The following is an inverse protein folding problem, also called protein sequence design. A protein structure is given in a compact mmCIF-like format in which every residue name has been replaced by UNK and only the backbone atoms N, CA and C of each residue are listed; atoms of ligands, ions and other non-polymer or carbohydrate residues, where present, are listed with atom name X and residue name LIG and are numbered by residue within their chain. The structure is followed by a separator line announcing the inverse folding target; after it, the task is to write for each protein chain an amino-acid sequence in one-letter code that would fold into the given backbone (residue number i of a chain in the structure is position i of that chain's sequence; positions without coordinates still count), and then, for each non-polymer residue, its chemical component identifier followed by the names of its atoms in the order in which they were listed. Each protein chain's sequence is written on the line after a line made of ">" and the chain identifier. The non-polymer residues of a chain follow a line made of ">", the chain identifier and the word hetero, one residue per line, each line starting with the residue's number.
data_IF_426656377658
#
_entry.id   IF_426656377658
#
_cell.length_a   1.000
_cell.length_b   1.000
_cell.length_c   1.000
_cell.angle_alpha   90.00
_cell.angle_beta   90.00
_cell.angle_gamma   90.00
#
_symmetry.space_group_name_H-M   'P 1'
#
loop_
_entity.id
_entity.type
_entity.pdbx_description
1 polymer ?
#
# COMPACT_ATOMS: atom_id res chain seq x y z
N UNK A 1 13.76 8.52 -11.43
CA UNK A 1 13.49 7.12 -12.45
C UNK A 1 14.81 6.13 -12.18
N UNK A 2 14.13 5.16 -11.92
CA UNK A 2 15.22 3.96 -11.97
C UNK A 2 16.55 4.84 -11.70
N UNK A 3 17.08 4.60 -13.43
CA UNK A 3 18.94 5.26 -14.29
C UNK A 3 19.18 6.36 -12.45
N UNK A 4 18.48 7.07 -12.16
CA UNK A 4 19.02 8.19 -10.88
C UNK A 4 19.49 7.01 -9.70
N UNK A 5 18.36 6.12 -9.05
CA UNK A 5 18.11 5.05 -8.47
C UNK A 5 19.31 4.38 -7.79
N UNK A 6 19.99 3.69 -9.17
CA UNK A 6 21.29 3.00 -9.91
C UNK A 6 22.12 3.68 -9.45
N UNK A 7 22.07 4.90 -10.06
CA UNK A 7 23.41 5.90 -9.76
C UNK A 7 23.79 6.63 -8.58
N UNK A 8 22.78 7.18 -7.79
CA UNK A 8 22.74 8.07 -7.04
C UNK A 8 22.27 7.15 -5.44
N UNK A 9 21.51 6.40 -5.31
CA UNK A 9 21.07 5.63 -4.29
C UNK A 9 21.50 4.23 -3.96
N UNK A 10 22.61 4.00 -5.22
CA UNK A 10 23.27 2.76 -4.52
C UNK A 10 22.45 1.11 -5.26
N UNK A 11 21.19 1.30 -5.95
CA UNK A 11 20.63 0.12 -6.24
C UNK A 11 20.97 -0.77 -7.10
N UNK A 12 22.13 -0.09 -7.84
CA UNK A 12 23.51 -0.97 -8.89
C UNK A 12 24.27 -1.90 -8.10
N UNK A 13 24.37 -1.73 -6.86
CA UNK A 13 25.12 -2.33 -5.57
C UNK A 13 24.34 -3.36 -5.23
N UNK A 14 22.80 -2.83 -5.05
CA UNK A 14 21.91 -3.95 -4.13
C UNK A 14 21.54 -4.93 -5.31
N UNK A 15 21.39 -5.04 -6.93
CA UNK A 15 20.95 -5.79 -7.33
C UNK A 15 22.14 -6.71 -7.39
N UNK A 16 23.71 -6.09 -7.45
CA UNK A 16 24.58 -7.17 -7.35
C UNK A 16 24.72 -7.89 -5.69
N UNK A 17 24.37 -7.35 -4.93
CA UNK A 17 24.81 -7.99 -3.66
C UNK A 17 23.61 -9.32 -3.52
N UNK A 18 22.19 -8.43 -3.71
CA UNK A 18 20.86 -9.74 -3.28
C UNK A 18 20.91 -10.64 -4.64
N UNK A 19 21.52 -10.46 -5.98
CA UNK A 19 21.06 -11.27 -6.85
C UNK A 19 19.80 -11.72 -7.34
N UNK A 20 19.51 -12.79 -7.54
CA UNK A 20 18.32 -13.25 -7.84
C UNK A 20 16.91 -12.89 -6.72
N UNK A 21 17.54 -12.30 -5.67
CA UNK A 21 16.18 -12.10 -4.67
C UNK A 21 15.84 -10.68 -4.48
N UNK A 22 15.99 -9.63 -6.01
CA UNK A 22 15.80 -8.62 -6.25
C UNK A 22 15.62 -8.53 -7.87
N UNK A 23 14.81 -8.04 -8.22
CA UNK A 23 14.12 -8.14 -8.98
C UNK A 23 13.58 -6.68 -9.22
N UNK A 24 14.24 -5.71 -10.20
CA UNK A 24 13.47 -4.30 -10.68
C UNK A 24 13.18 -4.24 -11.97
N UNK A 25 11.50 -3.58 -12.11
CA UNK A 25 10.79 -3.26 -13.07
C UNK A 25 10.03 -2.59 -13.60
N UNK A 26 10.56 -2.08 -14.78
CA UNK A 26 9.90 -0.66 -14.70
C UNK A 26 8.35 -0.82 -15.43
N UNK A 27 7.31 -0.70 -14.46
CA UNK A 27 6.15 -0.92 -15.62
C UNK A 27 5.02 -0.08 -14.75
N UNK A 28 3.90 -0.41 -14.96
CA UNK A 28 3.03 0.25 -13.58
C UNK A 28 2.47 -0.59 -13.02
N UNK A 29 2.19 -0.42 -11.93
CA UNK A 29 2.33 -1.11 -10.98
C UNK A 29 1.30 -2.30 -10.93
N UNK A 30 -0.16 -1.67 -11.02
CA UNK A 30 -1.10 -2.38 -11.07
C UNK A 30 -1.26 -3.27 -12.87
N UNK A 31 -1.26 -2.69 -14.17
CA UNK A 31 -0.63 -2.98 -15.18
C UNK A 31 -0.18 -4.64 -14.79
N UNK A 32 1.17 -4.54 -14.14
CA UNK A 32 2.52 -5.51 -14.10
C UNK A 32 1.60 -6.32 -13.52
N UNK A 33 0.78 -6.46 -11.99
CA UNK A 33 0.02 -7.26 -11.53
C UNK A 33 -0.58 -7.78 -12.29
N UNK A 34 -1.75 -7.23 -13.19
CA UNK A 34 -3.10 -8.22 -13.81
C UNK A 34 -2.24 -8.73 -15.11
N UNK A 35 -1.13 -8.88 -15.44
CA UNK A 35 -0.17 -9.60 -16.41
C UNK A 35 0.79 -10.73 -15.36
N UNK A 36 1.17 -10.49 -13.79
CA UNK A 36 2.40 -11.20 -13.72
C UNK A 36 1.34 -12.70 -13.45
N UNK A 37 1.78 -14.10 -13.78
CA UNK A 37 1.54 -15.61 -13.37
C UNK A 37 1.55 -15.87 -11.89
N UNK A 38 2.24 -14.65 -11.43
CA UNK A 38 3.44 -15.30 -9.94
C UNK A 38 2.04 -14.57 -8.54
N UNK A 39 2.40 -15.66 -8.00
CA UNK A 39 1.46 -15.03 -6.45
C UNK A 39 2.10 -14.87 -5.20
N UNK A 40 2.59 -13.92 -4.27
CA UNK A 40 3.12 -13.09 -3.92
C UNK A 40 2.78 -13.43 -2.05
N UNK A 41 3.51 -13.91 -0.93
CA UNK A 41 3.42 -13.94 0.51
C UNK A 41 3.10 -12.39 0.76
N UNK A 42 3.56 -11.67 0.34
CA UNK A 42 3.22 -9.95 0.19
C UNK A 42 3.50 -9.26 -0.55
N UNK A 43 2.34 -8.30 -0.80
CA UNK A 43 2.62 -7.08 -1.80
C UNK A 43 2.34 -5.37 -0.96
N UNK A 44 3.40 -5.00 -1.18
CA UNK A 44 3.49 -3.62 -0.65
C UNK A 44 3.33 -2.39 -1.70
N UNK A 45 2.24 -1.33 -1.15
CA UNK A 45 2.25 -0.27 -1.97
C UNK A 45 2.93 0.88 -1.75
N UNK A 46 3.50 1.61 -1.77
CA UNK A 46 4.45 2.27 -1.69
C UNK A 46 4.05 3.49 -2.31
N UNK A 47 3.32 4.26 -3.02
CA UNK A 47 3.29 4.56 -4.30
C UNK A 47 2.25 6.04 -4.32
N UNK A 48 2.76 7.50 -4.95
CA UNK A 48 2.16 8.21 -4.78
C UNK A 48 2.73 9.07 -5.94
N UNK A 49 2.11 10.24 -6.25
CA UNK A 49 2.19 11.22 -7.39
C UNK A 49 1.92 12.88 -6.52
N UNK A 50 3.17 13.00 -6.37
CA UNK A 50 3.92 14.01 -6.04
C UNK A 50 3.55 14.34 -4.51
N UNK A 51 2.79 14.80 -3.74
CA UNK A 51 2.74 14.60 -2.35
C UNK A 51 0.95 14.37 -2.46
N UNK A 52 -0.05 13.85 -3.71
CA UNK A 52 -0.78 12.73 -3.80
C UNK A 52 -0.66 11.31 -3.76
N UNK A 53 -1.56 10.42 -2.93
CA UNK A 53 -1.48 9.25 -2.98
C UNK A 53 -2.51 8.61 -4.79
N UNK A 54 -1.81 7.94 -4.91
CA UNK A 54 -2.25 7.38 -6.13
C UNK A 54 -3.59 6.90 -6.29
N UNK A 55 -4.80 7.44 -6.22
CA UNK A 55 -6.78 6.93 -6.32
C UNK A 55 -6.35 5.48 -7.03
N UNK A 56 -6.33 5.36 -8.52
CA UNK A 56 -6.47 4.44 -8.99
C UNK A 56 -6.08 3.34 -8.59
N UNK A 57 -4.89 3.12 -7.43
CA UNK A 57 -4.42 1.80 -6.75
C UNK A 57 -5.39 1.92 -5.43
N UNK A 58 -6.07 2.66 -5.09
CA UNK A 58 -7.00 2.63 -3.63
C UNK A 58 -8.30 2.02 -3.93
N UNK A 59 -9.08 1.91 -5.61
CA UNK A 59 -10.38 1.05 -5.43
C UNK A 59 -10.32 -0.18 -5.27
N UNK A 60 -11.74 -0.92 -5.00
CA UNK A 60 -12.05 -1.58 -5.11
C UNK A 60 -11.27 -2.57 -5.87
N UNK A 61 -11.62 -2.56 -7.05
CA UNK A 61 -10.70 -3.14 -8.30
C UNK A 61 -9.40 -3.53 -7.93
N UNK A 62 -8.79 -1.87 -7.94
CA UNK A 62 -7.18 -2.51 -7.53
C UNK A 62 -7.24 -3.77 -6.19
N UNK A 63 -7.81 -3.67 -5.66
CA UNK A 63 -7.90 -4.08 -3.85
C UNK A 63 -8.05 -5.71 -4.60
N UNK A 64 -8.95 -6.04 -5.22
CA UNK A 64 -8.97 -7.25 -5.58
C UNK A 64 -8.12 -7.96 -6.66
N UNK A 65 -7.90 -7.07 -7.62
CA UNK A 65 -6.51 -7.32 -8.17
C UNK A 65 -5.44 -7.87 -7.81
N UNK A 66 -5.21 -7.42 -6.39
CA UNK A 66 -4.01 -7.38 -5.48
C UNK A 66 -4.55 -8.90 -4.40
N UNK A 67 -5.50 -9.07 -4.00
CA UNK A 67 -5.99 -10.11 -3.30
C UNK A 67 -5.82 -11.34 -4.28
N UNK A 68 -6.31 -11.24 -5.64
CA UNK A 68 -5.99 -12.49 -6.56
C UNK A 68 -4.43 -12.82 -7.07
N UNK A 69 -3.72 -12.12 -6.48
CA UNK A 69 -2.06 -12.13 -6.35
C UNK A 69 -1.35 -12.95 -5.04
N UNK A 70 -2.22 -12.46 -4.11
CA UNK A 70 -1.79 -13.03 -2.86
C UNK A 70 -1.79 -14.70 -2.91
N UNK A 71 -0.94 -15.40 -1.87
CA UNK A 71 -1.14 -16.51 -1.56
C UNK A 71 -2.42 -16.63 -0.52
N UNK A 72 -3.14 -17.67 -0.53
CA UNK A 72 -3.64 -17.93 0.85
C UNK A 72 -2.76 -17.74 2.09
N UNK A 73 -4.08 -16.21 3.09
CA UNK A 73 -3.37 -15.69 3.86
C UNK A 73 -1.74 -14.87 3.67
N UNK A 74 -1.72 -14.49 2.58
CA UNK A 74 -0.75 -13.21 2.00
C UNK A 74 -1.30 -12.11 2.77
N UNK A 75 -0.34 -11.37 2.72
CA UNK A 75 -0.98 -9.79 3.39
C UNK A 75 -0.25 -8.73 2.13
N UNK A 76 -1.42 -7.85 2.22
CA UNK A 76 -1.40 -6.66 1.52
C UNK A 76 -0.80 -5.11 2.51
N UNK A 77 -0.19 -4.34 2.34
CA UNK A 77 0.04 -3.30 2.95
C UNK A 77 0.08 -2.43 1.89
N UNK A 78 -0.42 -0.55 2.37
CA UNK A 78 -0.46 0.22 1.73
C UNK A 78 0.58 1.37 3.00
N UNK A 79 1.05 2.22 2.18
CA UNK A 79 1.55 3.32 3.02
C UNK A 79 0.38 4.44 2.67
N UNK A 80 0.06 5.13 3.42
CA UNK A 80 -0.89 6.59 3.07
C UNK A 80 -0.62 7.47 4.25
N UNK A 81 -0.24 8.56 3.11
CA UNK A 81 -0.14 10.15 4.27
C UNK A 81 -1.54 10.57 3.73
N UNK A 82 -1.85 11.28 5.28
CA UNK A 82 -2.34 11.98 5.20
C UNK A 82 -2.10 13.37 4.35
N UNK A 83 -3.28 14.37 4.20
CA UNK A 83 -3.04 15.81 3.77
C UNK A 83 -3.37 16.81 4.82
N UNK A 84 -2.87 18.05 4.71
CA UNK A 84 -2.78 19.14 5.62
C UNK A 84 -2.00 18.90 7.39
N UNK A 85 -0.81 18.00 7.04
CA UNK A 85 0.21 17.84 8.42
C UNK A 85 -1.01 16.88 9.18
N UNK A 86 -1.45 15.90 8.54
CA UNK A 86 -2.85 15.38 9.61
C UNK A 86 -3.84 15.28 9.93
N UNK A 87 -4.78 16.76 9.27
CA UNK A 87 -5.46 17.28 9.57
C UNK A 87 -7.00 16.45 8.87
N UNK A 88 -6.37 16.29 7.52
CA UNK A 88 -7.37 15.62 6.68
C UNK A 88 -6.50 14.05 6.43
N UNK A 89 -7.43 13.31 7.09
CA UNK A 89 -7.29 11.70 7.21
C UNK A 89 -8.93 10.76 6.36
N UNK A 90 -9.26 11.99 5.23
CA UNK A 90 -10.67 11.47 4.62
C UNK A 90 -9.86 10.62 3.61
N UNK A 91 -8.79 10.29 2.97
CA UNK A 91 -8.30 9.38 1.72
C UNK A 91 -8.15 7.95 3.09
N UNK A 92 -7.62 7.68 3.90
CA UNK A 92 -6.65 7.14 4.56
C UNK A 92 -8.73 6.03 5.26
N UNK A 93 -9.41 7.19 5.49
CA UNK A 93 -11.01 6.38 5.85
C UNK A 93 -11.67 5.67 4.53
N UNK A 94 -11.12 6.67 3.05
CA UNK A 94 -11.91 5.74 1.94
C UNK A 94 -10.64 4.69 1.48
N UNK A 95 -9.87 4.43 1.94
CA UNK A 95 -8.98 3.48 1.85
C UNK A 95 -8.96 2.49 2.54
N UNK A 96 -9.85 2.62 3.82
CA UNK A 96 -9.88 1.65 4.84
C UNK A 96 -11.05 0.84 4.56
N UNK A 97 -12.24 1.66 4.28
CA UNK A 97 -13.49 1.38 3.79
C UNK A 97 -13.37 -0.01 2.80
N UNK A 98 -12.65 0.86 1.63
CA UNK A 98 -12.53 0.17 0.34
C UNK A 98 -11.89 -1.03 0.77
N UNK A 99 -10.89 -1.27 1.25
CA UNK A 99 -10.44 -2.58 1.89
C UNK A 99 -11.18 -3.56 2.87
N UNK A 100 -11.71 -3.17 3.39
CA UNK A 100 -13.18 -3.99 4.26
C UNK A 100 -13.41 -4.53 3.30
N UNK A 101 -14.13 -3.86 1.84
CA UNK A 101 -15.28 -4.59 0.42
C UNK A 101 -14.66 -5.85 0.28
N UNK A 102 -13.17 -6.14 0.33
CA UNK A 102 -12.42 -6.49 -0.03
C UNK A 102 -11.68 -8.42 0.74
N UNK A 103 -11.12 -7.96 1.52
CA UNK A 103 -10.32 -8.20 2.78
C UNK A 103 -11.11 -8.72 4.23
N UNK A 104 -10.62 -9.97 4.78
CA UNK A 104 -11.32 -10.08 5.64
C UNK A 104 -11.07 -9.26 6.95
N UNK A 105 -9.70 -9.05 7.01
CA UNK A 105 -9.24 -8.13 8.40
C UNK A 105 -8.55 -6.80 7.95
N UNK A 106 -8.90 -5.37 7.85
CA UNK A 106 -8.00 -4.38 8.08
C UNK A 106 -7.45 -3.67 9.25
N UNK A 107 -6.14 -3.32 8.95
CA UNK A 107 -5.53 -2.58 10.88
C UNK A 107 -5.03 -1.37 10.11
N UNK A 108 -4.97 -0.25 10.61
CA UNK A 108 -4.14 0.80 10.62
C UNK A 108 -3.33 0.43 11.54
N UNK A 109 -1.97 0.98 11.27
CA UNK A 109 -0.42 1.19 12.15
C UNK A 109 -0.08 2.67 11.69
N UNK A 110 -0.25 3.31 13.04
CA UNK A 110 0.82 4.74 12.87
C UNK A 110 2.00 4.70 12.38
N UNK A 111 2.69 5.55 11.18
CA UNK A 111 3.80 5.35 10.84
C UNK A 111 4.97 6.67 11.16
N UNK A 112 4.60 7.19 12.28
CA UNK A 112 4.82 8.51 12.52
C UNK A 112 7.08 8.80 12.31
N UNK A 113 7.33 9.24 11.63
CA UNK A 113 8.55 9.58 12.09
C UNK A 113 8.98 10.69 13.16
N UNK A 114 8.93 11.01 14.18
CA UNK A 114 9.32 11.67 15.01
C UNK A 114 10.43 12.71 14.94
N UNK A 115 11.04 12.18 13.58
CA UNK A 115 12.42 13.43 13.23
C UNK A 115 12.46 14.00 12.50
N UNK A 116 11.24 13.94 11.74
CA UNK A 116 10.80 14.84 10.09
C UNK A 116 9.38 15.31 10.15
N UNK A 117 8.50 15.42 11.24
CA UNK A 117 7.39 15.49 11.39
C UNK A 117 6.14 16.62 11.15
N UNK A 118 6.03 16.46 9.57
CA UNK A 118 4.88 17.78 9.04
C UNK A 118 3.57 16.56 8.05
N UNK A 119 4.30 15.16 8.21
CA UNK A 119 3.38 14.46 7.36
C UNK A 119 2.87 13.21 8.85
N UNK A 120 1.49 12.98 8.68
CA UNK A 120 1.32 11.62 9.48
C UNK A 120 1.04 10.30 8.24
N UNK A 121 2.49 9.45 8.48
CA UNK A 121 2.16 8.09 8.01
C UNK A 121 1.47 7.02 8.31
N UNK A 122 0.42 6.43 7.65
CA UNK A 122 -0.17 5.27 7.99
C UNK A 122 -0.32 4.02 7.24
N UNK A 123 0.31 3.18 8.43
CA UNK A 123 0.32 1.85 7.21
C UNK A 123 -0.91 0.57 7.58
N UNK A 124 -1.67 1.14 6.14
CA UNK A 124 -3.13 0.13 5.96
C UNK A 124 -2.72 -1.36 5.74
N UNK A 125 -3.03 -2.54 6.88
CA UNK A 125 -2.41 -3.46 6.46
C UNK A 125 -3.81 -4.56 6.73
N UNK A 126 -3.86 -5.25 4.96
CA UNK A 126 -5.42 -5.98 4.63
C UNK A 126 -4.76 -7.54 4.47
N UNK A 127 -5.76 -8.30 5.04
CA UNK A 127 -5.57 -9.72 5.19
C UNK A 127 -6.36 -10.83 5.91
N UNK A 128 -7.06 -12.04 4.47
CA UNK A 128 -7.99 -12.54 4.89
C UNK A 128 -7.51 -13.97 6.23
N UNK A 129 -6.55 -13.86 6.72
CA UNK A 129 -5.72 -14.20 7.66
C UNK A 129 -5.79 -13.55 8.85
N UNK A 130 -5.98 -14.43 9.93
CA UNK A 130 -5.89 -13.82 11.22
C UNK A 130 -4.76 -12.82 11.37
N UNK A 131 -5.19 -11.61 12.06
CA UNK A 131 -4.56 -10.02 12.17
C UNK A 131 -4.11 -10.24 13.74
N UNK A 132 -2.84 -10.02 13.86
CA UNK A 132 -2.44 -9.28 15.46
C UNK A 132 -1.50 -8.71 15.00
N UNK A 133 -2.18 -7.27 15.15
CA UNK A 133 -1.50 -6.33 15.08
C UNK A 133 -1.49 -5.00 16.85
N UNK A 134 -0.97 -5.47 17.63
CA UNK A 134 -0.72 -5.20 18.95
C UNK A 134 -1.14 -3.13 18.37
N UNK A 135 -0.52 -2.49 17.83
CA UNK A 135 0.05 -1.83 17.82
C UNK A 135 -1.30 -0.83 16.20
N UNK A 136 -1.85 -1.48 16.58
CA UNK A 136 -3.03 -0.95 15.42
C UNK A 136 -4.09 -0.21 15.94
N UNK A 137 -3.88 1.51 15.06
CA UNK A 137 -5.45 2.26 15.82
C UNK A 137 -6.97 1.38 15.57
N UNK A 138 -7.51 1.54 16.88
CA UNK A 138 -9.16 0.60 16.94
C UNK A 138 -9.60 1.84 15.95
N UNK A 139 -10.83 1.61 15.16
CA UNK A 139 -11.54 2.21 14.43
C UNK A 139 -12.67 1.07 14.83
N UNK A 140 -14.18 2.34 14.11
CA UNK A 140 -15.07 1.53 13.82
C UNK A 140 -15.84 2.11 12.65
N UNK A 141 -17.13 2.04 12.50
CA UNK A 141 -18.01 2.04 11.58
C UNK A 141 -18.31 3.31 11.24
N UNK A 142 -18.18 4.69 12.47
CA UNK A 142 -18.17 5.94 12.02
C UNK A 142 -16.84 6.60 11.77
N UNK A 143 -15.76 5.98 11.67
CA UNK A 143 -14.57 5.91 11.23
C UNK A 143 -14.43 5.53 9.35
N UNK A 144 -15.36 5.04 8.82
CA UNK A 144 -15.46 4.44 7.74
C UNK A 144 -15.61 5.89 6.37
N UNK A 145 -14.64 6.12 5.38
CA UNK A 145 -14.80 6.98 4.32
C UNK A 145 -16.00 6.31 3.46
N UNK A 146 -15.71 6.79 2.35
CA UNK A 146 -16.40 6.41 0.62
C UNK A 146 -15.83 4.92 0.13
N UNK A 147 -16.12 4.00 -0.29
CA UNK A 147 -15.94 3.20 -0.84
C UNK A 147 -15.25 3.62 -2.78
N UNK A 148 -13.99 3.26 -2.60
CA UNK A 148 -13.72 3.84 -4.06
C UNK A 148 -13.74 3.18 -5.41
N UNK A 149 -14.01 3.20 -5.81
CA UNK A 149 -14.21 2.74 -6.96
C UNK A 149 -13.45 3.68 -8.52
N UNK A 150 -12.84 2.23 -9.68
CA UNK A 150 -12.15 2.90 -11.03
C UNK A 150 -13.79 3.66 -11.70
N UNK A 151 -13.15 4.76 -12.11
CA UNK A 151 -13.87 5.59 -12.89
C UNK A 151 -14.42 5.15 -14.36
N UNK A 152 -15.43 4.56 -14.38
CA UNK A 152 -15.52 4.03 -15.67
C UNK A 152 -15.99 4.70 -17.13
#
# INVERSE_FOLDING_TARGET
>A
TIACARRWFYLDRLEREAGERLSVICADGRAFLEEADARFDAILNDAFTGALPVRSLATVEAARAVKAHLVPGGLYAANVVSEDEGEDVSFLRDCVATLEEVFTHVAVLPAEDETYGGEDNYLVVATDAALALPDAIPFDEEFLGAILEDEG
#
